data_IF_910583698553
#
_entry.id   IF_910583698553
#
_cell.length_a   1.000
_cell.length_b   1.000
_cell.length_c   1.000
_cell.angle_alpha   90.00
_cell.angle_beta   90.00
_cell.angle_gamma   90.00
#
_symmetry.space_group_name_H-M   'P 1'
#
loop_
_entity.id
_entity.type
_entity.pdbx_description
1 polymer ?
#
# COMPACT_ATOMS: atom_id res chain seq x y z
N UNK A 1 13.12 62.80 1.20
CA UNK A 1 12.34 62.03 0.76
C UNK A 1 11.02 61.51 1.58
N UNK A 2 9.69 61.36 0.87
CA UNK A 2 8.44 61.64 1.73
C UNK A 2 8.82 59.75 1.76
N UNK A 3 8.78 59.73 3.41
CA UNK A 3 8.53 57.48 3.57
C UNK A 3 6.95 57.22 3.15
N UNK A 4 6.37 57.81 2.80
CA UNK A 4 5.02 57.42 2.41
C UNK A 4 4.82 57.52 0.76
N UNK A 5 5.81 57.49 0.26
CA UNK A 5 6.13 57.77 -1.73
C UNK A 5 6.93 56.48 -1.50
N UNK A 6 8.09 56.37 -0.52
CA UNK A 6 9.15 54.72 -0.96
C UNK A 6 8.13 53.71 -0.35
N UNK A 7 7.15 54.04 0.68
CA UNK A 7 6.17 52.90 1.10
C UNK A 7 5.58 52.51 -0.73
N UNK A 8 4.96 53.29 -0.67
CA UNK A 8 3.98 52.61 -2.16
C UNK A 8 5.01 52.23 -3.49
N UNK A 9 6.10 52.59 -3.42
CA UNK A 9 7.42 52.57 -4.22
C UNK A 9 7.77 50.63 -4.00
N UNK A 10 7.59 50.60 -3.06
CA UNK A 10 8.27 49.45 -2.69
C UNK A 10 7.22 48.13 -2.58
N UNK A 11 5.70 48.43 -2.22
CA UNK A 11 4.41 48.01 -2.29
C UNK A 11 4.30 47.35 -4.18
N UNK A 12 4.30 48.75 -4.68
CA UNK A 12 4.25 48.53 -6.24
C UNK A 12 5.37 47.90 -7.12
N UNK A 13 6.60 47.10 -6.29
CA UNK A 13 7.68 46.63 -7.09
C UNK A 13 7.50 45.40 -6.10
N UNK A 14 7.46 45.27 -4.97
CA UNK A 14 6.84 43.88 -4.77
C UNK A 14 5.72 43.38 -5.63
N UNK A 15 4.89 44.03 -5.87
CA UNK A 15 3.21 43.85 -6.68
C UNK A 15 3.71 42.97 -8.04
N UNK A 16 4.74 43.86 -8.43
CA UNK A 16 5.15 43.61 -9.79
C UNK A 16 5.92 42.13 -9.99
N UNK A 17 6.87 42.12 -9.04
CA UNK A 17 7.31 41.04 -8.59
C UNK A 17 6.76 39.64 -8.87
N UNK A 18 5.60 39.84 -7.74
CA UNK A 18 4.87 38.67 -7.79
C UNK A 18 4.28 38.10 -9.03
N UNK A 19 3.80 39.78 -9.81
CA UNK A 19 2.86 39.42 -11.13
C UNK A 19 3.66 38.60 -11.81
N UNK A 20 5.25 39.36 -12.47
CA UNK A 20 5.76 38.13 -13.55
C UNK A 20 6.47 36.66 -12.53
N UNK A 21 6.55 36.90 -11.80
CA UNK A 21 7.35 35.18 -11.10
C UNK A 21 5.61 34.67 -11.31
N UNK A 22 4.17 34.75 -11.50
CA UNK A 22 3.00 33.98 -11.58
C UNK A 22 3.13 34.41 -13.19
N UNK A 23 3.43 34.57 -13.89
CA UNK A 23 3.54 35.04 -15.40
C UNK A 23 3.85 33.72 -15.93
N UNK A 24 5.65 33.87 -15.02
CA UNK A 24 6.53 32.70 -15.62
C UNK A 24 5.97 31.62 -15.09
N UNK A 25 5.46 31.15 -13.84
CA UNK A 25 4.95 29.97 -13.59
C UNK A 25 4.06 29.43 -14.40
N UNK A 26 3.21 29.65 -14.47
CA UNK A 26 1.76 30.03 -15.49
C UNK A 26 2.42 29.58 -17.06
N UNK A 27 3.37 29.94 -17.59
CA UNK A 27 3.89 30.17 -18.93
C UNK A 27 4.68 28.34 -18.47
N UNK A 28 5.47 28.05 -17.46
CA UNK A 28 6.70 26.91 -17.85
C UNK A 28 5.47 26.21 -17.02
N UNK A 29 4.57 25.95 -16.09
CA UNK A 29 4.14 25.16 -15.18
C UNK A 29 2.45 24.56 -15.56
N UNK A 30 2.59 23.52 -15.68
CA UNK A 30 0.52 22.80 -15.45
C UNK A 30 0.10 22.50 -14.10
N UNK A 31 -1.00 22.41 -14.19
CA UNK A 31 -1.86 21.99 -13.68
C UNK A 31 -2.18 20.36 -13.48
N UNK A 32 -2.20 19.23 -13.03
CA UNK A 32 -2.61 17.69 -13.03
C UNK A 32 -3.66 17.43 -12.34
N UNK A 33 -5.18 17.23 -12.33
CA UNK A 33 -5.74 17.04 -11.52
C UNK A 33 -5.81 15.53 -11.69
N UNK A 34 -6.30 14.49 -10.20
CA UNK A 34 -6.23 13.25 -10.73
C UNK A 34 -7.47 13.25 -9.82
N UNK A 35 -8.66 12.30 -10.63
CA UNK A 35 -10.20 12.62 -10.38
C UNK A 35 -10.77 10.66 -10.60
N UNK A 36 -11.60 10.48 -9.71
CA UNK A 36 -12.70 9.26 -9.78
C UNK A 36 -13.95 9.72 -10.39
N UNK A 37 -14.60 8.93 -10.67
CA UNK A 37 -15.88 9.19 -11.31
C UNK A 37 -17.08 8.07 -10.57
N UNK A 38 -16.75 7.01 -10.30
CA UNK A 38 -17.13 5.91 -9.42
C UNK A 38 -17.28 6.08 -8.22
N UNK A 39 -15.97 5.65 -8.03
CA UNK A 39 -15.91 5.41 -6.31
C UNK A 39 -15.71 6.67 -5.68
N UNK A 40 -15.93 7.33 -4.67
CA UNK A 40 -15.46 8.15 -3.70
C UNK A 40 -14.07 7.56 -3.27
N UNK A 41 -13.26 8.22 -3.77
CA UNK A 41 -11.45 8.40 -3.27
C UNK A 41 -11.42 8.64 -1.50
N UNK A 42 -11.76 8.38 -0.85
CA UNK A 42 -11.97 8.58 0.72
C UNK A 42 -10.23 9.25 1.02
N UNK A 43 -9.23 8.77 -0.02
CA UNK A 43 -8.02 9.11 0.36
C UNK A 43 -7.03 9.99 -0.56
N UNK A 44 -7.90 10.43 -1.85
CA UNK A 44 -7.22 11.11 -3.08
C UNK A 44 -8.18 12.15 -3.69
N UNK A 45 -9.17 12.50 -3.18
CA UNK A 45 -10.49 13.44 -3.54
C UNK A 45 -9.20 14.47 -4.10
N UNK A 46 -9.05 14.61 -5.49
CA UNK A 46 -8.69 15.73 -6.29
C UNK A 46 -6.84 15.74 -5.68
N UNK A 47 -5.98 14.68 -6.19
CA UNK A 47 -4.63 15.29 -6.34
C UNK A 47 -4.30 15.89 -7.01
N UNK A 48 -4.01 17.20 -6.71
CA UNK A 48 -3.35 18.08 -7.61
C UNK A 48 -1.56 18.43 -7.81
N UNK A 49 -1.49 17.80 -8.88
CA UNK A 49 0.18 17.69 -8.92
C UNK A 49 0.49 19.24 -9.84
N UNK A 50 2.02 19.91 -9.73
CA UNK A 50 2.38 20.67 -10.48
C UNK A 50 3.35 19.77 -10.85
N UNK A 51 3.52 20.41 -12.38
CA UNK A 51 4.09 19.40 -13.78
C UNK A 51 4.55 20.47 -14.51
N UNK A 52 5.76 20.14 -14.66
CA UNK A 52 6.48 21.38 -16.28
C UNK A 52 6.04 21.08 -17.07
N UNK A 53 6.08 22.19 -18.07
CA UNK A 53 4.81 21.73 -19.68
C UNK A 53 6.11 21.16 -20.57
N UNK A 54 5.85 20.65 -21.12
CA UNK A 54 6.33 19.47 -22.65
C UNK A 54 7.46 18.43 -21.74
N UNK A 55 7.02 18.05 -20.34
CA UNK A 55 7.30 16.69 -19.76
C UNK A 55 6.81 16.03 -19.87
N UNK A 56 7.23 14.83 -19.56
CA UNK A 56 6.44 13.30 -19.24
C UNK A 56 6.45 12.98 -18.20
N UNK A 57 5.16 12.93 -17.82
CA UNK A 57 4.71 12.92 -15.97
C UNK A 57 4.10 11.75 -16.66
N UNK A 58 4.68 11.01 -14.94
CA UNK A 58 4.39 9.59 -14.90
C UNK A 58 3.25 9.41 -13.91
N UNK A 59 1.91 9.03 -14.14
CA UNK A 59 0.81 8.73 -13.09
C UNK A 59 1.06 7.24 -12.12
N UNK A 60 0.78 8.06 -11.32
CA UNK A 60 0.19 6.93 -9.94
C UNK A 60 0.07 5.73 -10.31
N UNK A 61 0.43 4.52 -10.13
CA UNK A 61 0.23 3.12 -10.31
C UNK A 61 -0.25 2.45 -9.51
N UNK A 62 0.24 3.16 -8.25
CA UNK A 62 0.19 2.06 -6.32
C UNK A 62 -0.59 2.89 -5.59
N UNK A 63 -1.51 2.31 -4.81
CA UNK A 63 -2.03 2.95 -3.22
C UNK A 63 -2.99 4.34 -3.91
N UNK A 64 -3.92 3.69 -4.85
CA UNK A 64 -4.66 4.50 -5.49
C UNK A 64 -6.10 4.82 -5.03
N UNK A 65 -5.92 2.93 -4.37
CA UNK A 65 -7.24 2.39 -3.84
C UNK A 65 -7.02 2.03 -2.47
N UNK A 66 -7.51 2.10 -1.49
CA UNK A 66 -7.20 1.09 0.13
C UNK A 66 -7.83 -0.26 -0.02
N UNK A 67 -7.22 -1.29 0.34
CA UNK A 67 -7.24 -2.72 0.23
C UNK A 67 -8.88 -2.91 0.35
N UNK A 68 -9.22 -2.22 1.58
CA UNK A 68 -10.70 -2.73 1.63
C UNK A 68 -12.22 -2.17 0.36
N UNK A 69 -11.69 -1.45 -0.25
CA UNK A 69 -12.26 -1.00 -0.94
C UNK A 69 -12.15 -2.35 -2.33
N UNK A 70 -14.11 -2.70 -2.63
CA UNK A 70 -13.85 -3.16 -3.75
C UNK A 70 -13.79 -2.88 -5.08
N UNK A 71 -12.61 -2.58 -5.61
CA UNK A 71 -12.32 -1.58 -6.68
C UNK A 71 -11.19 -2.27 -7.14
N UNK A 72 -11.23 -2.15 -8.41
CA UNK A 72 -10.27 -2.87 -9.40
C UNK A 72 -9.74 -1.57 -10.26
N UNK A 73 -8.99 -1.28 -10.31
CA UNK A 73 -7.88 -0.19 -10.64
C UNK A 73 -7.64 -0.40 -12.45
N UNK A 74 -8.32 0.06 -13.65
CA UNK A 74 -7.85 -0.55 -15.14
C UNK A 74 -6.73 0.23 -15.98
N UNK A 75 -6.93 1.84 -15.19
CA UNK A 75 -5.87 2.56 -15.71
C UNK A 75 -6.33 3.98 -15.67
N UNK A 76 -5.67 4.98 -16.17
CA UNK A 76 -6.46 6.38 -16.01
C UNK A 76 -6.75 6.50 -17.92
N UNK A 77 -7.97 7.66 -17.97
CA UNK A 77 -8.71 8.60 -19.07
C UNK A 77 -8.08 10.22 -19.42
N UNK A 78 -8.01 10.13 -20.10
CA UNK A 78 -7.91 11.66 -20.38
C UNK A 78 -8.81 12.27 -21.98
N UNK A 79 -9.45 12.61 -21.87
CA UNK A 79 -10.34 13.44 -22.80
C UNK A 79 -11.42 11.95 -23.76
N UNK A 80 -11.90 11.30 -22.97
CA UNK A 80 -12.71 10.48 -23.56
C UNK A 80 -11.92 9.35 -23.61
N UNK A 81 -10.42 8.95 -23.68
CA UNK A 81 -9.26 8.07 -24.15
C UNK A 81 -9.05 7.79 -23.04
N UNK A 82 -8.98 6.16 -22.96
CA UNK A 82 -8.38 5.62 -22.21
C UNK A 82 -6.54 5.78 -22.69
N UNK A 83 -5.78 5.30 -21.53
CA UNK A 83 -4.51 5.55 -21.74
C UNK A 83 -4.07 4.24 -21.19
N UNK A 84 -3.48 4.14 -22.17
CA UNK A 84 -2.92 2.57 -21.62
C UNK A 84 -1.73 2.65 -21.21
N UNK A 85 -0.72 3.68 -20.88
CA UNK A 85 0.36 3.98 -20.23
C UNK A 85 0.23 4.93 -19.18
N UNK A 86 1.27 4.52 -18.42
CA UNK A 86 0.71 5.38 -17.10
C UNK A 86 1.91 6.76 -17.34
N UNK A 87 2.11 7.26 -18.37
CA UNK A 87 2.92 8.17 -18.76
C UNK A 87 1.52 9.19 -19.69
N UNK A 88 1.74 10.74 -19.14
CA UNK A 88 1.33 11.75 -20.23
C UNK A 88 2.63 12.32 -20.55
N UNK A 89 2.00 13.11 -21.76
CA UNK A 89 2.74 14.63 -22.36
C UNK A 89 1.93 15.81 -21.52
N UNK A 90 2.95 16.51 -20.48
CA UNK A 90 1.65 17.33 -20.11
C UNK A 90 1.90 19.43 -20.99
N UNK A 91 1.21 19.14 -21.20
CA UNK A 91 1.30 20.93 -22.48
C UNK A 91 0.54 21.46 -21.41
N UNK A 92 -0.55 21.38 -21.26
CA UNK A 92 -1.81 22.38 -21.01
C UNK A 92 -2.25 22.25 -19.37
N UNK A 93 -2.89 22.72 -18.51
CA UNK A 93 -3.49 22.04 -17.47
C UNK A 93 -4.66 21.02 -18.05
N UNK A 94 -4.92 19.93 -17.06
CA UNK A 94 -5.36 18.52 -17.29
C UNK A 94 -6.34 18.23 -16.29
N UNK A 95 -7.10 17.19 -16.66
CA UNK A 95 -8.11 16.24 -15.72
C UNK A 95 -7.78 14.99 -16.28
N UNK A 96 -7.22 13.76 -15.67
CA UNK A 96 -7.31 13.04 -15.62
C UNK A 96 -7.78 11.94 -14.50
N UNK A 97 -8.69 11.10 -15.50
CA UNK A 97 -9.45 10.77 -14.15
C UNK A 97 -9.57 8.79 -14.04
N UNK A 98 -9.09 8.46 -13.13
CA UNK A 98 -9.02 6.78 -12.58
C UNK A 98 -10.14 5.83 -13.20
N UNK A 99 -9.88 4.60 -14.04
CA UNK A 99 -10.82 3.97 -14.70
C UNK A 99 -10.63 2.56 -13.62
N UNK A 100 -12.03 2.91 -13.28
CA UNK A 100 -12.58 1.91 -12.01
C UNK A 100 -13.38 1.02 -12.44
N UNK A 101 -13.44 -0.27 -12.59
CA UNK A 101 -14.69 -1.00 -11.89
C UNK A 101 -14.58 -1.44 -10.77
N UNK A 102 -15.78 -1.90 -10.42
CA UNK A 102 -16.51 -2.84 -8.85
C UNK A 102 -16.14 -4.02 -8.97
N UNK A 103 -15.58 -4.88 -7.72
CA UNK A 103 -15.17 -6.24 -7.57
C UNK A 103 -15.94 -6.56 -6.45
N UNK A 104 -16.05 -7.64 -6.18
CA UNK A 104 -16.57 -8.72 -5.25
C UNK A 104 -15.34 -9.22 -4.53
N UNK A 105 -15.21 -9.14 -3.42
CA UNK A 105 -14.27 -10.05 -3.43
C UNK A 105 -14.79 -11.01 -1.36
N UNK A 106 -14.06 -12.88 -1.53
CA UNK A 106 -14.27 -13.59 -0.62
C UNK A 106 -12.85 -14.01 -0.08
N UNK A 107 -12.97 -14.40 1.24
CA UNK A 107 -11.86 -14.48 2.33
C UNK A 107 -11.84 -16.03 2.64
N UNK A 108 -10.64 -16.46 1.72
CA UNK A 108 -10.70 -18.10 2.25
C UNK A 108 -9.83 -18.64 3.12
N UNK A 109 -9.78 -19.25 4.61
CA UNK A 109 -9.74 -19.45 5.30
C UNK A 109 -9.29 -20.92 5.19
N UNK A 110 -7.89 -20.98 5.87
CA UNK A 110 -7.52 -22.23 6.04
C UNK A 110 -6.44 -22.56 7.43
N UNK A 111 -6.89 -23.32 7.79
CA UNK A 111 -6.08 -24.05 9.11
C UNK A 111 -5.10 -24.93 9.01
N UNK A 112 -3.79 -24.65 9.78
CA UNK A 112 -2.79 -25.21 9.49
C UNK A 112 -1.90 -25.99 10.74
N UNK A 113 -1.57 -27.15 10.91
CA UNK A 113 -0.85 -27.57 12.32
C UNK A 113 0.73 -26.77 12.30
N UNK A 114 0.98 -26.60 13.21
CA UNK A 114 2.54 -25.97 13.64
C UNK A 114 2.96 -26.87 14.11
N UNK A 115 4.07 -27.92 13.55
CA UNK A 115 4.48 -28.95 14.32
C UNK A 115 5.58 -28.24 15.53
N UNK A 116 4.72 -29.15 16.90
CA UNK A 116 6.06 -29.20 17.99
C UNK A 116 7.28 -29.24 17.73
N UNK A 117 8.54 -29.03 18.88
CA UNK A 117 10.03 -29.50 18.79
C UNK A 117 9.94 -30.64 19.93
N UNK A 118 10.38 -31.65 19.59
CA UNK A 118 11.21 -32.72 20.97
C UNK A 118 12.32 -31.74 21.44
N UNK A 119 12.41 -31.47 23.05
CA UNK A 119 13.69 -30.82 23.63
C UNK A 119 14.40 -32.21 24.35
N UNK A 120 14.75 -32.30 24.26
CA UNK A 120 15.67 -33.67 25.29
C UNK A 120 16.89 -32.85 26.47
N UNK A 121 16.09 -33.08 27.71
CA UNK A 121 16.94 -32.78 28.67
C UNK A 121 17.77 -33.85 29.28
N UNK A 122 19.14 -33.52 29.73
CA UNK A 122 20.06 -34.04 30.36
C UNK A 122 19.04 -33.89 32.18
N UNK A 123 19.14 -35.37 32.66
CA UNK A 123 18.19 -35.01 33.63
C UNK A 123 19.27 -34.88 35.41
N UNK A 124 20.60 -34.76 35.08
CA UNK A 124 21.51 -34.53 35.93
C UNK A 124 21.79 -32.76 36.02
N UNK A 125 21.18 -32.28 35.57
CA UNK A 125 21.45 -30.44 35.24
C UNK A 125 20.11 -30.15 36.31
N UNK A 126 20.64 -29.09 37.07
CA UNK A 126 19.94 -29.12 38.48
C UNK A 126 18.90 -28.09 38.18
N UNK A 127 18.18 -27.52 37.44
CA UNK A 127 17.46 -27.12 37.15
C UNK A 127 15.76 -28.52 36.33
N UNK A 128 15.63 -28.64 37.67
CA UNK A 128 14.18 -29.37 37.07
C UNK A 128 13.09 -28.95 36.59
N UNK A 129 13.58 -29.42 35.17
CA UNK A 129 12.35 -28.90 34.37
C UNK A 129 11.34 -29.98 33.71
N UNK A 130 10.36 -30.40 34.79
CA UNK A 130 9.16 -31.11 34.15
C UNK A 130 9.34 -31.55 32.69
N UNK A 131 8.39 -32.49 32.97
CA UNK A 131 8.37 -33.17 31.36
C UNK A 131 7.23 -32.67 30.89
N UNK A 132 6.86 -32.02 29.94
CA UNK A 132 5.96 -31.25 29.18
C UNK A 132 5.65 -32.12 27.62
N UNK A 133 4.39 -32.43 27.77
CA UNK A 133 3.67 -32.75 26.52
C UNK A 133 3.63 -31.66 25.06
N UNK A 134 4.04 -32.18 24.02
CA UNK A 134 3.80 -31.31 23.28
C UNK A 134 2.43 -31.06 22.62
N UNK A 135 2.27 -30.20 21.99
CA UNK A 135 1.16 -29.77 21.38
C UNK A 135 1.29 -29.05 20.22
N UNK A 136 0.62 -29.54 19.15
CA UNK A 136 1.12 -28.53 18.10
C UNK A 136 0.12 -27.13 17.88
N UNK A 137 1.13 -26.48 17.81
CA UNK A 137 0.25 -24.91 17.31
C UNK A 137 -0.82 -25.30 16.26
N UNK A 138 -1.79 -23.97 15.99
CA UNK A 138 -2.46 -23.68 14.70
C UNK A 138 -2.03 -22.32 14.05
N UNK A 139 -2.15 -22.21 12.84
CA UNK A 139 -2.01 -20.89 11.95
C UNK A 139 -3.03 -20.90 10.92
N UNK A 140 -3.64 -19.46 11.51
CA UNK A 140 -5.11 -19.18 10.17
C UNK A 140 -4.29 -18.82 9.15
N UNK A 141 -4.18 -19.55 7.80
CA UNK A 141 -4.01 -18.72 6.12
C UNK A 141 -5.04 -18.10 6.11
N UNK A 142 -5.34 -16.54 6.00
CA UNK A 142 -6.06 -16.01 4.88
C UNK A 142 -6.09 -15.46 3.60
N UNK A 143 -6.40 -15.74 2.57
CA UNK A 143 -6.52 -15.87 1.18
C UNK A 143 -7.68 -14.75 0.51
N UNK A 144 -7.62 -13.71 0.46
CA UNK A 144 -8.34 -13.00 -0.56
C UNK A 144 -8.38 -13.12 -1.86
N UNK A 145 -9.75 -13.48 -2.19
CA UNK A 145 -10.16 -13.87 -3.56
C UNK A 145 -10.76 -12.53 -4.34
N UNK A 146 -10.35 -11.88 -5.15
CA UNK A 146 -11.09 -10.75 -5.67
C UNK A 146 -11.66 -11.09 -7.40
N UNK A 147 -12.88 -10.88 -7.59
CA UNK A 147 -13.92 -11.31 -8.84
C UNK A 147 -14.48 -9.93 -9.57
N UNK A 148 -14.64 -10.07 -10.54
CA UNK A 148 -15.07 -9.38 -11.68
C UNK A 148 -16.08 -10.14 -12.15
N UNK A 149 -17.53 -9.69 -12.47
CA UNK A 149 -18.56 -10.79 -13.28
C UNK A 149 -18.64 -12.04 -12.84
N UNK A 150 -18.14 -12.39 -11.45
CA UNK A 150 -17.56 -13.67 -11.84
C UNK A 150 -16.44 -14.66 -11.77
N UNK A 151 -15.87 -13.72 -11.90
CA UNK A 151 -14.28 -14.42 -13.01
C UNK A 151 -13.58 -13.85 -11.97
N UNK A 152 -12.48 -15.04 -11.38
CA UNK A 152 -11.27 -14.81 -10.18
C UNK A 152 -10.30 -13.42 -10.80
N UNK A 153 -10.08 -12.37 -10.97
CA UNK A 153 -9.11 -11.95 -11.53
C UNK A 153 -7.68 -11.62 -10.91
N UNK A 154 -8.07 -11.71 -9.45
CA UNK A 154 -6.55 -11.58 -8.77
C UNK A 154 -6.76 -12.41 -7.41
N UNK A 155 -6.11 -13.30 -7.38
CA UNK A 155 -5.79 -13.93 -5.87
C UNK A 155 -4.74 -13.48 -4.72
N UNK A 156 -4.62 -12.64 -3.69
CA UNK A 156 -3.71 -12.07 -3.12
C UNK A 156 -2.62 -12.97 -2.51
N UNK A 157 -1.78 -12.38 -2.11
CA UNK A 157 -0.25 -13.28 -1.01
C UNK A 157 -0.97 -13.67 0.38
N UNK A 158 -1.21 -14.89 0.77
CA UNK A 158 -1.73 -15.37 1.94
C UNK A 158 -1.46 -14.72 3.11
N UNK A 159 -1.97 -14.15 4.21
CA UNK A 159 -1.75 -13.48 5.56
C UNK A 159 -1.42 -14.80 6.41
N UNK A 160 -0.46 -14.72 6.88
CA UNK A 160 -0.80 -16.08 8.17
C UNK A 160 -0.45 -15.07 9.56
N UNK A 161 -1.57 -15.71 10.32
CA UNK A 161 -1.75 -15.51 11.43
C UNK A 161 -1.56 -16.88 12.76
N UNK A 162 -0.47 -16.69 13.66
CA UNK A 162 -0.70 -17.82 14.54
C UNK A 162 -1.73 -17.66 15.42
N UNK A 163 -2.79 -18.35 15.49
CA UNK A 163 -3.94 -18.65 16.75
C UNK A 163 -3.36 -19.58 17.86
N UNK A 164 -2.71 -20.40 17.56
CA UNK A 164 -1.71 -21.16 18.29
C UNK A 164 -0.90 -21.31 18.66
N UNK A 165 0.16 -21.02 19.15
CA UNK A 165 1.53 -21.40 19.41
C UNK A 165 1.85 -22.97 19.90
N UNK A 166 2.98 -22.95 19.14
CA UNK A 166 3.11 -24.72 19.00
C UNK A 166 3.80 -24.66 20.69
N UNK A 167 3.10 -25.97 21.46
CA UNK A 167 3.88 -25.88 22.70
C UNK A 167 5.42 -27.23 22.73
N UNK A 168 6.60 -26.68 22.47
CA UNK A 168 7.33 -27.93 22.74
C UNK A 168 7.41 -29.08 23.70
N UNK A 169 7.82 -30.16 23.35
CA UNK A 169 7.65 -31.40 24.07
C UNK A 169 9.16 -31.38 24.73
N UNK A 170 8.86 -31.57 26.59
CA UNK A 170 10.13 -32.03 26.68
C UNK A 170 10.17 -33.09 27.86
N UNK A 171 11.26 -34.01 27.16
CA UNK A 171 11.47 -35.44 28.04
C UNK A 171 12.81 -35.70 28.31
N UNK A 172 13.04 -36.37 29.52
CA UNK A 172 14.41 -36.77 29.69
C UNK A 172 15.09 -37.74 29.30
N UNK A 173 16.21 -37.13 28.73
CA UNK A 173 17.16 -38.29 27.81
C UNK A 173 17.27 -39.48 28.66
N UNK A 174 16.79 -40.61 28.13
CA UNK A 174 17.11 -42.03 29.27
C UNK A 174 18.55 -42.33 28.99
N UNK A 175 19.50 -42.14 29.53
CA UNK A 175 20.64 -42.50 29.53
C UNK A 175 21.44 -44.10 29.72
N UNK A 176 20.17 -45.00 29.67
CA UNK A 176 20.43 -46.34 29.63
C UNK A 176 20.18 -47.00 28.67
N UNK A 177 19.90 -46.37 27.83
CA UNK A 177 19.78 -47.05 26.28
C UNK A 177 21.21 -46.37 25.04
N UNK A 178 21.45 -44.94 25.66
CA UNK A 178 22.73 -44.28 25.09
C UNK A 178 24.10 -45.55 25.02
N UNK A 179 24.22 -46.78 25.55
CA UNK A 179 25.70 -47.26 25.71
C UNK A 179 24.96 -48.60 24.87
N UNK A 180 24.15 -48.67 24.27
CA UNK A 180 24.00 -50.22 23.24
C UNK A 180 23.53 -49.39 21.84
N UNK A 181 24.84 -48.78 21.69
CA UNK A 181 25.49 -48.74 20.23
C UNK A 181 26.84 -49.20 19.64
#
# INVERSE_FOLDING_TARGET
MNQNKRIRYVFLVSVCICVMSFIVFKNNYAFVVLKSESIPFQAFTKTIQVVRKNTVFELPKKHLFDAEQAVLFKGWSFDNHAISENRIRVNKDMTVYAVCKKVTYDEVVEYVEIPFKTIYIDPNKIDMMHPVSGENGIMEIRTRIIYHDDVIVKTEKPRKFVKESPIDEIKHINLQNSRQQ
#
